data_IF_085517763544
#
_entry.id   IF_085517763544
#
_cell.length_a   1.000
_cell.length_b   1.000
_cell.length_c   1.000
_cell.angle_alpha   90.00
_cell.angle_beta   90.00
_cell.angle_gamma   90.00
#
_symmetry.space_group_name_H-M   'P 1'
#
loop_
_entity.id
_entity.type
_entity.pdbx_description
1 polymer ?
#
# COMPACT_ATOMS: atom_id res chain seq x y z
N UNK A 1 -38.63 -9.07 20.98
CA UNK A 1 -40.13 -9.37 22.11
C UNK A 1 -41.19 -8.61 22.21
N UNK A 2 -41.99 -8.90 21.37
CA UNK A 2 -43.50 -8.01 21.28
C UNK A 2 -44.54 -9.11 21.66
N UNK A 3 -45.58 -9.02 22.16
CA UNK A 3 -46.42 -9.92 22.18
C UNK A 3 -47.93 -9.71 21.61
N UNK A 4 -48.01 -10.66 21.04
CA UNK A 4 -49.23 -10.48 20.45
C UNK A 4 -50.38 -11.13 21.29
N UNK A 5 -51.65 -9.95 21.36
CA UNK A 5 -52.87 -10.20 22.00
C UNK A 5 -53.45 -11.50 21.64
N UNK A 6 -54.46 -11.84 22.33
CA UNK A 6 -55.59 -13.16 21.49
C UNK A 6 -56.87 -12.32 21.32
N UNK A 7 -57.75 -12.53 20.68
CA UNK A 7 -58.59 -11.93 20.25
C UNK A 7 -59.96 -13.06 20.83
N UNK A 8 -60.74 -12.26 21.76
CA UNK A 8 -61.84 -13.47 22.58
C UNK A 8 -62.91 -13.43 21.56
N UNK A 9 -63.12 -14.75 21.35
CA UNK A 9 -64.80 -14.84 20.61
C UNK A 9 -65.94 -15.09 21.63
N UNK A 10 -66.67 -14.14 21.25
CA UNK A 10 -68.07 -14.06 22.37
C UNK A 10 -68.99 -15.14 21.72
N UNK A 11 -69.18 -16.19 22.11
CA UNK A 11 -70.31 -17.03 21.82
C UNK A 11 -71.48 -16.51 22.38
N UNK A 12 -72.42 -16.62 21.93
CA UNK A 12 -73.79 -15.76 22.35
C UNK A 12 -74.88 -16.82 22.12
N UNK A 13 -75.20 -17.90 22.36
CA UNK A 13 -76.77 -19.14 21.95
C UNK A 13 -77.87 -18.40 22.09
N UNK A 14 -78.53 -18.08 21.19
CA UNK A 14 -79.68 -18.10 21.30
C UNK A 14 -80.84 -18.54 20.82
N UNK A 15 -80.99 -19.68 21.76
CA UNK A 15 -82.24 -20.77 20.88
C UNK A 15 -83.67 -19.73 20.14
N UNK A 16 -83.89 -19.95 19.09
CA UNK A 16 -85.05 -19.84 18.36
C UNK A 16 -85.94 -21.02 18.59
N UNK A 17 -87.21 -20.75 19.29
CA UNK A 17 -87.93 -22.07 19.20
C UNK A 17 -88.77 -21.99 18.13
N UNK A 18 -88.98 -23.17 17.40
CA UNK A 18 -90.21 -23.55 16.15
C UNK A 18 -91.47 -23.64 16.31
N UNK A 19 -92.01 -22.53 15.97
CA UNK A 19 -93.45 -22.41 16.03
C UNK A 19 -94.09 -23.57 14.99
N UNK A 20 -94.87 -24.71 15.12
CA UNK A 20 -95.21 -25.04 13.88
C UNK A 20 -96.44 -24.32 13.30
N UNK A 21 -95.87 -24.49 11.42
CA UNK A 21 -96.77 -23.92 10.29
C UNK A 21 -98.00 -24.35 10.14
N UNK A 22 -99.03 -23.50 10.75
CA UNK A 22 -100.43 -23.72 9.98
C UNK A 22 -100.73 -23.29 8.73
N UNK A 23 -101.09 -24.39 7.66
CA UNK A 23 -101.24 -23.35 6.37
C UNK A 23 -102.43 -22.71 6.58
N UNK A 24 -102.92 -21.24 6.46
CA UNK A 24 -104.22 -20.81 6.25
C UNK A 24 -104.32 -21.28 4.64
N UNK A 25 -105.63 -21.86 4.54
CA UNK A 25 -106.83 -22.10 3.48
C UNK A 25 -106.63 -20.24 2.48
N UNK A 26 -106.01 -19.46 1.91
CA UNK A 26 -106.56 -18.46 0.96
C UNK A 26 -107.12 -18.95 0.10
N UNK A 27 -108.36 -18.06 -0.02
CA UNK A 27 -109.39 -18.26 -0.61
C UNK A 27 -109.25 -17.79 -2.02
N UNK A 28 -110.20 -18.58 -3.00
CA UNK A 28 -109.62 -18.51 -4.87
C UNK A 28 -110.25 -17.47 -5.44
N UNK A 29 -110.33 -15.98 -4.73
CA UNK A 29 -110.91 -15.09 -5.46
C UNK A 29 -109.79 -13.83 -5.46
N UNK A 30 -108.63 -13.69 -5.49
CA UNK A 30 -107.83 -12.61 -6.01
C UNK A 30 -107.48 -12.33 -7.52
N UNK A 31 -107.69 -11.35 -7.68
CA UNK A 31 -107.16 -10.91 -9.58
C UNK A 31 -105.72 -11.13 -8.93
N UNK A 32 -104.95 -11.34 -9.92
CA UNK A 32 -103.80 -12.08 -10.40
C UNK A 32 -103.23 -10.50 -11.09
N UNK A 33 -102.84 -9.35 -9.75
CA UNK A 33 -102.26 -8.17 -10.37
C UNK A 33 -100.55 -8.59 -10.88
N UNK A 34 -100.57 -8.30 -11.70
CA UNK A 34 -99.14 -8.64 -12.58
C UNK A 34 -98.42 -7.25 -12.10
N UNK A 35 -97.63 -7.48 -11.05
CA UNK A 35 -96.46 -6.22 -10.57
C UNK A 35 -95.72 -5.94 -11.78
N UNK A 36 -95.55 -4.84 -12.17
CA UNK A 36 -95.10 -4.44 -13.03
C UNK A 36 -93.49 -4.31 -12.43
N UNK A 37 -92.25 -5.17 -12.88
CA UNK A 37 -91.08 -5.14 -12.73
C UNK A 37 -90.68 -4.00 -13.28
N UNK A 38 -90.16 -2.68 -11.65
CA UNK A 38 -89.40 -2.00 -11.93
C UNK A 38 -88.15 -2.02 -12.63
N UNK A 39 -87.92 -1.35 -14.25
CA UNK A 39 -86.40 -1.50 -14.81
C UNK A 39 -85.09 -1.75 -13.95
N UNK A 40 -84.42 -2.95 -13.79
CA UNK A 40 -83.39 -2.05 -13.06
C UNK A 40 -82.68 -1.55 -13.85
N UNK A 41 -82.99 -0.27 -13.33
CA UNK A 41 -81.34 0.54 -13.58
C UNK A 41 -79.79 0.28 -12.78
N UNK A 42 -79.41 -0.51 -14.27
CA UNK A 42 -77.87 -0.83 -14.51
C UNK A 42 -77.06 1.10 -14.09
N UNK A 43 -76.60 1.19 -12.77
CA UNK A 43 -76.03 2.18 -13.21
C UNK A 43 -74.45 1.89 -13.16
N UNK A 44 -74.43 2.21 -14.39
CA UNK A 44 -72.80 2.24 -14.85
C UNK A 44 -72.09 3.47 -13.81
N UNK A 45 -71.26 2.09 -12.99
CA UNK A 45 -70.19 2.93 -12.49
C UNK A 45 -69.43 4.09 -13.03
N UNK A 46 -69.84 5.64 -13.21
CA UNK A 46 -68.66 6.29 -14.12
C UNK A 46 -66.95 5.85 -13.20
N UNK A 47 -65.99 5.63 -13.72
CA UNK A 47 -64.65 5.72 -13.37
C UNK A 47 -64.85 7.01 -12.52
N UNK A 48 -64.54 6.79 -10.78
CA UNK A 48 -64.48 8.25 -10.03
C UNK A 48 -63.43 8.49 -10.59
N UNK A 49 -63.85 9.99 -11.18
CA UNK A 49 -62.65 11.34 -11.21
C UNK A 49 -61.11 10.81 -10.64
N UNK A 50 -61.39 10.52 -9.45
CA UNK A 50 -60.16 9.63 -8.33
C UNK A 50 -58.92 9.01 -9.10
N UNK A 51 -59.47 8.14 -9.57
CA UNK A 51 -58.67 7.11 -10.79
C UNK A 51 -57.74 7.46 -11.24
N UNK A 52 -58.29 8.58 -12.35
CA UNK A 52 -57.58 8.90 -13.48
C UNK A 52 -56.44 9.93 -12.59
N UNK A 53 -57.12 10.89 -12.02
CA UNK A 53 -55.78 11.57 -11.22
C UNK A 53 -54.99 10.76 -10.54
N UNK A 54 -54.78 9.56 -10.00
CA UNK A 54 -54.35 8.60 -9.70
C UNK A 54 -53.12 8.10 -10.46
N UNK A 55 -53.53 7.84 -11.97
CA UNK A 55 -53.02 6.74 -12.82
C UNK A 55 -52.05 7.94 -13.75
N UNK A 56 -52.70 9.52 -13.72
CA UNK A 56 -51.74 10.67 -14.33
C UNK A 56 -50.63 11.07 -13.47
N UNK A 57 -50.77 10.66 -12.23
CA UNK A 57 -49.69 11.16 -11.37
C UNK A 57 -48.57 9.52 -11.57
N UNK A 58 -49.16 8.55 -11.47
CA UNK A 58 -48.40 7.52 -11.39
C UNK A 58 -47.17 7.50 -12.81
N UNK A 59 -48.44 7.89 -14.13
CA UNK A 59 -47.66 8.11 -14.85
C UNK A 59 -46.49 8.94 -14.99
N UNK A 60 -46.98 10.12 -14.28
CA UNK A 60 -45.72 11.21 -14.63
C UNK A 60 -44.67 11.30 -13.83
N UNK A 61 -44.76 10.06 -12.70
CA UNK A 61 -43.72 9.80 -11.47
C UNK A 61 -42.81 8.76 -12.78
N UNK A 62 -43.23 7.60 -13.19
CA UNK A 62 -43.16 6.54 -14.36
C UNK A 62 -41.82 7.26 -14.77
N UNK A 63 -42.50 8.51 -16.07
CA UNK A 63 -41.81 9.25 -16.92
C UNK A 63 -40.58 10.66 -16.80
N UNK A 64 -41.00 10.85 -14.84
CA UNK A 64 -40.01 11.47 -14.27
C UNK A 64 -38.43 10.59 -13.99
N UNK A 65 -39.10 9.29 -13.54
CA UNK A 65 -38.16 7.86 -13.03
C UNK A 65 -37.51 7.72 -14.46
N UNK A 66 -38.00 7.31 -15.27
CA UNK A 66 -37.37 7.28 -16.73
C UNK A 66 -36.53 8.29 -17.35
N UNK A 67 -36.96 9.67 -16.96
CA UNK A 67 -36.15 10.39 -17.37
C UNK A 67 -35.07 10.31 -16.53
N UNK A 68 -34.93 10.56 -15.11
CA UNK A 68 -33.73 10.70 -14.66
C UNK A 68 -32.91 9.46 -14.65
N UNK A 69 -33.12 8.05 -14.74
CA UNK A 69 -32.66 7.08 -15.14
C UNK A 69 -31.71 7.09 -16.94
N UNK A 70 -32.46 7.83 -17.71
CA UNK A 70 -31.84 7.86 -19.07
C UNK A 70 -30.78 8.76 -18.61
N UNK A 71 -31.37 10.58 -18.19
CA UNK A 71 -30.07 11.34 -17.95
C UNK A 71 -28.94 10.89 -16.69
N UNK A 72 -28.95 10.26 -15.93
CA UNK A 72 -27.92 9.00 -15.35
C UNK A 72 -26.76 8.21 -16.60
N UNK A 73 -27.75 7.62 -16.94
CA UNK A 73 -26.73 6.32 -18.20
C UNK A 73 -26.23 7.14 -19.30
N UNK A 74 -26.45 8.61 -19.45
CA UNK A 74 -26.09 9.63 -20.43
C UNK A 74 -24.75 10.07 -20.06
N UNK A 75 -25.06 10.44 -18.66
CA UNK A 75 -24.17 11.46 -17.56
C UNK A 75 -22.73 10.25 -17.60
N UNK A 76 -23.42 9.21 -17.41
CA UNK A 76 -22.60 8.20 -17.25
C UNK A 76 -21.32 7.68 -18.68
N UNK A 77 -22.11 7.37 -19.26
CA UNK A 77 -21.70 7.47 -20.70
C UNK A 77 -21.01 8.73 -21.59
N UNK A 78 -21.32 9.73 -21.46
CA UNK A 78 -20.71 11.46 -21.57
C UNK A 78 -19.09 11.26 -20.88
N UNK A 79 -18.63 11.05 -19.54
CA UNK A 79 -17.93 11.25 -18.63
C UNK A 79 -16.80 9.75 -18.78
N UNK A 80 -17.34 8.71 -19.09
CA UNK A 80 -16.99 7.64 -19.67
C UNK A 80 -16.51 7.55 -21.06
N UNK A 81 -16.66 8.53 -22.26
CA UNK A 81 -16.54 8.05 -23.36
C UNK A 81 -15.89 9.68 -24.11
N UNK A 82 -16.36 10.86 -23.32
CA UNK A 82 -15.80 12.26 -23.84
C UNK A 82 -14.31 11.87 -24.30
N UNK A 83 -14.50 12.77 -25.18
CA UNK A 83 -12.84 13.04 -26.12
C UNK A 83 -12.44 13.88 -24.60
N UNK A 84 -12.83 14.82 -24.14
CA UNK A 84 -12.37 15.70 -22.73
C UNK A 84 -11.68 14.82 -21.53
N UNK A 85 -12.16 13.66 -21.43
CA UNK A 85 -11.63 12.74 -20.14
C UNK A 85 -10.56 11.66 -21.01
N UNK A 86 -10.03 11.80 -21.93
CA UNK A 86 -9.32 10.50 -22.61
C UNK A 86 -7.83 11.07 -22.48
N UNK A 87 -6.95 10.06 -21.70
CA UNK A 87 -5.77 10.39 -21.54
C UNK A 87 -4.95 10.31 -23.12
N UNK A 88 -4.45 11.41 -23.83
CA UNK A 88 -4.04 10.92 -25.43
C UNK A 88 -2.36 11.58 -24.89
N UNK A 89 -2.01 12.71 -24.73
CA UNK A 89 -0.75 13.05 -24.69
C UNK A 89 -0.20 12.46 -23.27
N UNK A 90 1.22 12.64 -23.58
CA UNK A 90 2.13 12.65 -22.44
C UNK A 90 2.10 13.54 -21.05
N UNK A 91 2.24 14.74 -22.04
CA UNK A 91 2.39 16.17 -21.12
C UNK A 91 0.70 16.01 -20.24
N UNK A 92 -0.29 15.25 -20.36
CA UNK A 92 -1.18 14.31 -19.21
C UNK A 92 -0.95 13.91 -18.06
N UNK A 93 0.09 13.27 -17.88
CA UNK A 93 1.36 12.59 -17.40
C UNK A 93 2.13 14.12 -16.33
N UNK A 94 1.52 14.52 -15.30
CA UNK A 94 2.36 15.53 -14.37
C UNK A 94 3.13 14.12 -13.48
N UNK A 95 4.73 14.09 -13.61
CA UNK A 95 5.63 13.60 -12.54
C UNK A 95 6.14 14.75 -11.49
N UNK A 96 6.12 14.71 -10.53
CA UNK A 96 6.86 15.40 -9.26
C UNK A 96 7.80 14.50 -8.22
N UNK A 97 8.54 15.32 -7.87
CA UNK A 97 9.55 14.58 -6.98
C UNK A 97 10.53 13.33 -7.09
N UNK A 98 10.75 13.30 -8.90
CA UNK A 98 11.80 12.68 -9.56
C UNK A 98 13.13 13.70 -9.90
N UNK A 99 14.22 13.54 -9.53
CA UNK A 99 15.07 13.95 -9.64
C UNK A 99 15.85 13.30 -10.41
N UNK A 100 16.65 11.74 -10.15
CA UNK A 100 16.99 10.45 -10.99
C UNK A 100 15.98 9.88 -12.00
N UNK A 101 15.17 9.33 -11.16
CA UNK A 101 13.71 8.76 -12.09
C UNK A 101 13.76 10.12 -13.77
N UNK A 102 13.96 9.10 -14.77
CA UNK A 102 13.51 10.26 -15.84
C UNK A 102 11.89 10.31 -15.87
N UNK A 103 11.86 11.52 -16.01
CA UNK A 103 10.06 11.28 -16.26
C UNK A 103 9.19 10.31 -17.75
N UNK A 104 10.53 10.39 -18.59
CA UNK A 104 9.77 9.61 -19.80
C UNK A 104 9.61 8.24 -19.71
N UNK A 105 10.35 7.49 -18.50
CA UNK A 105 10.60 5.98 -18.18
C UNK A 105 8.56 6.08 -17.35
N UNK A 106 8.76 6.47 -15.98
CA UNK A 106 7.18 6.74 -16.13
C UNK A 106 6.10 7.16 -16.93
N UNK A 107 6.38 7.94 -17.80
CA UNK A 107 5.30 8.43 -18.59
C UNK A 107 5.35 7.02 -19.92
N UNK A 108 6.59 6.06 -19.84
CA UNK A 108 6.10 5.19 -20.87
C UNK A 108 5.14 4.01 -20.21
N UNK A 109 4.88 3.71 -18.85
CA UNK A 109 4.52 2.84 -18.09
C UNK A 109 2.61 3.21 -18.89
N UNK A 110 2.42 4.55 -18.80
CA UNK A 110 1.09 4.60 -18.88
C UNK A 110 0.61 4.64 -20.80
N UNK A 111 2.10 4.07 -21.41
CA UNK A 111 1.59 3.90 -23.17
C UNK A 111 0.51 3.05 -23.56
N UNK A 112 0.29 2.03 -22.19
CA UNK A 112 -0.84 1.10 -22.51
C UNK A 112 -2.10 1.96 -22.75
N UNK A 113 -2.34 2.93 -21.50
CA UNK A 113 -3.69 3.56 -21.50
C UNK A 113 -4.26 4.96 -22.34
N UNK A 114 -3.37 5.18 -23.50
CA UNK A 114 -3.42 6.33 -24.31
C UNK A 114 -4.45 5.71 -25.08
N UNK A 115 -5.56 6.98 -25.17
CA UNK A 115 -7.09 6.83 -25.61
C UNK A 115 -7.77 5.93 -24.91
N UNK A 116 -7.86 5.79 -23.29
CA UNK A 116 -8.81 5.37 -22.23
C UNK A 116 -8.85 6.68 -21.45
N UNK A 117 -10.44 6.13 -21.14
CA UNK A 117 -10.87 7.53 -20.38
C UNK A 117 -10.34 7.29 -18.66
N UNK A 118 -9.90 8.39 -17.92
CA UNK A 118 -9.01 8.56 -17.08
C UNK A 118 -9.67 8.00 -16.31
N UNK A 119 -10.96 7.73 -16.05
CA UNK A 119 -11.69 6.72 -15.10
C UNK A 119 -11.49 5.11 -15.33
N UNK A 120 -11.28 5.13 -16.66
CA UNK A 120 -10.97 3.44 -16.78
C UNK A 120 -9.17 2.50 -16.46
N UNK A 121 -8.53 3.95 -16.26
CA UNK A 121 -7.17 3.55 -16.24
C UNK A 121 -7.26 2.93 -14.48
N UNK A 122 -6.07 1.75 -14.42
CA UNK A 122 -6.20 0.81 -13.29
C UNK A 122 -4.76 2.17 -12.38
N UNK A 123 -5.37 2.56 -11.71
CA UNK A 123 -3.81 3.51 -11.10
C UNK A 123 -3.26 2.81 -10.13
N UNK A 124 -3.83 1.93 -9.46
CA UNK A 124 -2.96 1.29 -8.25
C UNK A 124 -2.19 0.21 -8.88
N UNK A 125 -2.28 -0.19 -9.89
CA UNK A 125 -1.27 -1.40 -11.24
C UNK A 125 -0.78 -0.18 -11.38
N UNK A 126 -0.55 0.93 -12.27
CA UNK A 126 0.67 1.65 -12.55
C UNK A 126 1.20 2.36 -11.26
N UNK A 127 0.51 2.50 -10.02
CA UNK A 127 1.18 2.76 -8.78
C UNK A 127 2.68 1.54 -8.56
N UNK A 128 2.27 0.13 -8.75
CA UNK A 128 2.64 -0.91 -8.20
C UNK A 128 4.16 -0.64 -10.07
N UNK A 129 3.39 -1.19 -10.71
CA UNK A 129 4.56 -0.86 -11.92
C UNK A 129 5.71 0.57 -11.68
N UNK A 130 5.26 1.79 -11.22
CA UNK A 130 6.33 2.78 -10.73
C UNK A 130 7.15 2.09 -9.44
N UNK A 131 6.50 1.70 -8.71
CA UNK A 131 7.43 0.99 -7.76
C UNK A 131 8.15 -0.30 -7.75
N UNK A 132 8.00 -0.49 -9.05
CA UNK A 132 9.23 -2.13 -9.36
C UNK A 132 10.40 -1.15 -10.21
N UNK A 133 10.27 0.33 -10.39
CA UNK A 133 11.74 0.82 -10.62
C UNK A 133 12.61 1.10 -9.94
N UNK A 134 13.68 0.91 -9.56
CA UNK A 134 14.92 0.25 -8.98
C UNK A 134 14.99 2.11 -7.40
N UNK A 135 15.16 2.79 -8.42
CA UNK A 135 15.34 4.54 -8.11
C UNK A 135 13.85 4.59 -7.10
N UNK A 136 12.68 4.33 -7.19
CA UNK A 136 11.59 4.76 -6.29
C UNK A 136 11.30 3.52 -5.39
N UNK A 137 11.29 4.54 -4.45
CA UNK A 137 10.90 3.85 -2.61
C UNK A 137 9.21 3.81 -2.74
N UNK A 138 8.55 4.95 -3.18
CA UNK A 138 6.96 5.19 -2.99
C UNK A 138 6.24 5.82 -4.01
N UNK A 139 5.26 5.45 -4.64
CA UNK A 139 4.89 6.51 -5.56
C UNK A 139 3.02 6.40 -4.48
N UNK A 140 2.98 7.27 -5.14
CA UNK A 140 1.28 7.65 -5.58
C UNK A 140 0.74 8.59 -6.61
N UNK A 141 -0.41 7.96 -7.35
CA UNK A 141 -1.27 8.06 -8.31
C UNK A 141 -2.26 8.63 -8.65
N UNK A 142 -2.51 9.82 -8.95
CA UNK A 142 -3.66 10.49 -8.61
C UNK A 142 -4.40 10.95 -9.85
N UNK A 143 -5.72 10.87 -10.13
CA UNK A 143 -6.71 11.41 -11.15
C UNK A 143 -6.57 13.25 -11.13
N UNK A 144 -6.85 13.79 -11.78
CA UNK A 144 -7.01 14.89 -11.93
C UNK A 144 -7.77 15.01 -12.81
N UNK A 145 -8.79 15.60 -13.18
CA UNK A 145 -10.17 16.02 -13.80
C UNK A 145 -9.50 17.37 -14.53
N UNK A 146 -10.38 17.47 -15.77
CA UNK A 146 -11.07 16.29 -17.01
C UNK A 146 -9.83 14.97 -17.25
N UNK A 147 -8.78 15.47 -17.43
CA UNK A 147 -7.69 14.08 -18.31
C UNK A 147 -6.45 13.64 -17.82
N UNK A 148 -5.74 14.50 -16.80
CA UNK A 148 -4.70 14.65 -16.22
C UNK A 148 -4.24 13.41 -14.85
N UNK A 149 -3.24 12.77 -15.46
CA UNK A 149 -2.99 11.86 -14.17
C UNK A 149 -1.81 12.54 -13.39
N UNK A 150 -1.58 12.54 -11.84
CA UNK A 150 -0.51 13.42 -10.92
C UNK A 150 0.24 12.15 -10.39
N UNK A 151 1.43 12.22 -10.59
CA UNK A 151 2.03 11.26 -9.81
C UNK A 151 3.28 11.88 -8.84
N UNK A 152 3.45 11.34 -7.94
CA UNK A 152 4.26 11.79 -7.07
C UNK A 152 5.18 10.68 -6.62
N UNK A 153 6.10 10.72 -6.65
CA UNK A 153 7.74 9.94 -6.22
C UNK A 153 8.19 10.25 -5.28
N UNK A 154 9.20 9.22 -4.47
CA UNK A 154 9.50 9.27 -3.25
C UNK A 154 10.78 8.74 -3.81
N UNK A 155 11.97 8.79 -4.26
CA UNK A 155 12.97 8.66 -4.50
C UNK A 155 13.87 7.99 -3.60
N UNK A 156 14.30 6.82 -3.53
CA UNK A 156 15.46 5.45 -2.71
C UNK A 156 16.59 6.84 -2.42
N UNK A 157 16.91 6.69 -1.02
CA UNK A 157 18.30 7.29 -1.01
C UNK A 157 19.45 6.76 -0.37
N UNK A 158 20.21 5.93 -1.43
CA UNK A 158 21.34 5.11 -1.16
C UNK A 158 22.16 5.80 0.08
N UNK A 159 23.00 4.80 0.62
CA UNK A 159 23.85 5.17 1.85
C UNK A 159 25.08 4.40 1.99
N UNK A 160 25.06 3.70 0.87
CA UNK A 160 26.49 3.07 1.26
C UNK A 160 26.70 2.27 -0.57
N UNK A 161 28.13 2.07 -0.65
CA UNK A 161 27.92 1.47 -2.03
C UNK A 161 28.15 -0.18 -1.61
N UNK A 162 28.05 -0.67 -2.65
CA UNK A 162 27.95 -2.05 -2.61
C UNK A 162 28.86 -2.74 -3.75
N UNK A 163 29.87 -3.33 -3.24
CA UNK A 163 30.48 -4.35 -4.13
C UNK A 163 30.39 -5.67 -4.76
N UNK A 164 29.79 -5.84 -5.51
CA UNK A 164 29.81 -7.46 -6.35
C UNK A 164 30.88 -7.86 -7.61
N UNK A 165 31.60 -8.38 -6.68
CA UNK A 165 33.34 -8.56 -7.30
C UNK A 165 33.62 -7.08 -8.12
N UNK A 166 33.66 -7.01 -9.23
CA UNK A 166 34.66 -5.56 -9.46
C UNK A 166 33.32 -4.86 -9.88
N UNK A 167 32.49 -4.59 -9.69
CA UNK A 167 31.34 -3.77 -9.72
C UNK A 167 30.85 -2.96 -8.52
N UNK A 168 30.84 -1.61 -8.37
CA UNK A 168 30.36 -1.00 -7.84
C UNK A 168 28.67 -0.06 -7.90
N UNK A 169 27.84 -0.73 -6.92
CA UNK A 169 26.40 -0.18 -7.24
C UNK A 169 26.43 0.71 -5.87
N UNK A 170 25.08 1.36 -5.92
CA UNK A 170 24.51 1.69 -4.66
C UNK A 170 23.52 1.16 -4.54
N UNK A 171 23.52 1.03 -2.34
CA UNK A 171 22.16 0.58 -1.82
C UNK A 171 21.80 1.42 -0.97
N UNK A 172 20.72 1.30 -0.96
CA UNK A 172 19.80 1.70 0.12
C UNK A 172 19.55 1.04 1.63
N UNK A 173 18.80 1.92 2.40
CA UNK A 173 18.53 1.48 4.08
C UNK A 173 17.86 -0.22 3.82
N UNK A 174 17.17 -0.03 3.02
CA UNK A 174 16.46 -1.74 2.68
C UNK A 174 16.90 -2.39 1.80
N UNK A 175 18.33 -2.47 1.12
CA UNK A 175 19.30 -3.13 0.95
C UNK A 175 18.78 -3.62 -0.53
N UNK A 176 18.01 -2.56 -1.04
CA UNK A 176 17.60 -2.33 -2.66
C UNK A 176 18.97 -2.04 -3.37
N UNK A 177 19.33 -2.78 -3.98
CA UNK A 177 20.66 -2.31 -5.18
C UNK A 177 19.90 -1.31 -6.51
N UNK A 178 20.94 0.06 -6.53
CA UNK A 178 20.39 1.12 -7.27
C UNK A 178 21.87 1.24 -8.31
N UNK A 179 21.69 1.13 -9.23
CA UNK A 179 22.48 2.10 -10.44
C UNK A 179 22.42 3.00 -10.21
N UNK A 180 24.28 3.63 -10.83
CA UNK A 180 24.61 4.33 -10.02
C UNK A 180 24.42 5.36 -11.77
N UNK A 181 23.86 6.21 -11.10
CA UNK A 181 23.69 7.89 -12.04
C UNK A 181 24.44 8.37 -12.82
N UNK A 182 24.30 8.58 -13.86
CA UNK A 182 25.60 9.60 -14.41
C UNK A 182 25.71 11.13 -13.50
N UNK A 183 27.11 11.45 -13.46
CA UNK A 183 27.60 12.45 -13.22
C UNK A 183 27.21 13.03 -12.00
N UNK A 184 26.41 11.94 -10.69
CA UNK A 184 26.70 12.21 -9.45
C UNK A 184 27.47 11.57 -8.91
N UNK A 185 28.36 12.48 -7.99
CA UNK A 185 29.79 11.50 -6.63
C UNK A 185 28.93 11.44 -5.66
N UNK A 186 28.95 10.21 -5.00
CA UNK A 186 28.74 9.68 -4.12
C UNK A 186 30.14 9.49 -2.87
N UNK A 187 30.09 9.66 -1.79
CA UNK A 187 31.26 9.74 -0.74
C UNK A 187 30.59 8.77 0.13
N UNK A 188 30.41 7.43 -0.02
CA UNK A 188 30.16 6.50 1.21
C UNK A 188 30.93 5.45 0.96
N UNK A 189 31.17 4.64 2.48
CA UNK A 189 31.90 3.48 2.63
C UNK A 189 31.22 2.26 1.36
N UNK A 190 32.29 1.07 1.67
CA UNK A 190 31.69 0.24 0.56
C UNK A 190 31.35 -1.19 1.42
N UNK A 191 29.93 -1.58 1.40
CA UNK A 191 29.94 -2.81 1.81
C UNK A 191 29.93 -4.06 0.91
N UNK A 192 30.23 -5.03 1.70
CA UNK A 192 30.21 -6.36 0.62
C UNK A 192 29.71 -7.18 1.72
N UNK A 193 29.39 -8.44 1.26
CA UNK A 193 28.48 -9.58 1.71
C UNK A 193 27.39 -9.11 1.83
N UNK A 194 26.68 -8.58 0.64
CA UNK A 194 25.21 -8.44 0.24
C UNK A 194 25.11 -9.49 -1.19
N UNK A 195 24.50 -9.72 -1.48
CA UNK A 195 23.95 -10.51 -2.77
C UNK A 195 22.40 -10.10 -3.22
N UNK A 196 22.60 -10.04 -4.84
CA UNK A 196 21.47 -10.57 -5.10
C UNK A 196 20.05 -11.38 -5.48
N UNK A 197 21.02 -12.85 -4.68
CA UNK A 197 20.68 -13.98 -4.56
C UNK A 197 19.66 -14.08 -3.38
N UNK A 198 20.44 -13.17 -2.51
CA UNK A 198 19.88 -12.91 -0.85
C UNK A 198 18.21 -12.68 -1.01
N UNK A 199 17.89 -13.32 -0.08
CA UNK A 199 16.17 -13.09 0.12
C UNK A 199 16.42 -11.52 0.18
N UNK A 200 15.37 -11.15 0.14
CA UNK A 200 15.05 -9.19 0.80
C UNK A 200 15.27 -9.37 2.07
N UNK A 201 14.62 -9.73 3.14
CA UNK A 201 14.67 -10.16 4.06
C UNK A 201 16.11 -10.10 4.99
N UNK A 202 17.06 -10.79 4.55
CA UNK A 202 17.99 -11.19 4.85
C UNK A 202 19.04 -9.58 4.65
N UNK A 203 18.95 -8.99 3.21
CA UNK A 203 19.57 -8.08 2.72
C UNK A 203 18.92 -6.65 3.43
N UNK A 204 18.00 -6.68 4.04
CA UNK A 204 17.07 -5.31 5.02
C UNK A 204 18.32 -5.89 6.17
N UNK A 205 17.93 -6.96 6.84
CA UNK A 205 18.76 -7.14 8.19
C UNK A 205 20.31 -6.73 8.21
N UNK A 206 20.93 -7.32 7.28
CA UNK A 206 22.60 -6.77 6.81
C UNK A 206 22.55 -5.22 6.88
N UNK A 207 22.17 -4.52 6.44
CA UNK A 207 21.82 -3.00 6.38
C UNK A 207 20.82 -2.64 7.70
N UNK A 208 20.36 -3.27 8.37
CA UNK A 208 19.81 -2.57 9.87
C UNK A 208 21.02 -2.38 10.58
N UNK A 209 21.59 -3.81 10.20
CA UNK A 209 23.30 -3.92 11.27
C UNK A 209 23.97 -2.97 11.11
N UNK A 210 24.51 -2.69 9.31
CA UNK A 210 24.86 -1.32 8.96
C UNK A 210 24.78 -0.01 9.81
N UNK A 211 23.64 -0.03 9.50
CA UNK A 211 22.86 1.72 10.08
C UNK A 211 23.50 1.68 11.76
N UNK A 212 22.93 0.81 11.76
CA UNK A 212 23.22 0.68 14.03
C UNK A 212 24.29 0.80 14.06
N UNK A 213 25.48 0.32 13.18
CA UNK A 213 26.67 0.24 13.47
C UNK A 213 27.23 1.66 13.04
N UNK A 214 27.01 2.18 12.14
CA UNK A 214 27.21 3.59 11.73
C UNK A 214 26.85 4.81 12.74
N UNK A 215 25.42 4.40 13.32
CA UNK A 215 25.42 5.15 14.38
C UNK A 215 25.62 5.87 15.93
N UNK A 216 26.02 4.52 15.92
CA UNK A 216 26.83 3.59 17.40
C UNK A 216 28.45 4.37 17.71
N UNK A 217 28.72 4.43 16.45
CA UNK A 217 30.30 4.36 15.89
C UNK A 217 30.11 6.54 15.76
N UNK A 218 29.12 7.42 15.20
CA UNK A 218 29.16 8.42 15.63
C UNK A 218 28.57 8.88 17.02
N UNK A 219 28.09 8.09 17.51
CA UNK A 219 27.62 8.32 18.94
C UNK A 219 28.63 8.83 19.92
N UNK A 220 29.69 7.86 19.83
CA UNK A 220 31.16 7.21 20.31
C UNK A 220 31.98 8.94 20.15
N UNK A 221 31.99 9.06 18.58
CA UNK A 221 33.24 10.15 18.41
C UNK A 221 32.25 10.51 17.25
N UNK A 222 31.86 12.17 17.27
CA UNK A 222 31.51 12.37 16.00
C UNK A 222 32.30 12.57 14.71
N UNK A 223 31.79 11.72 13.56
CA UNK A 223 32.21 12.03 12.32
C UNK A 223 33.46 10.78 12.32
N UNK A 224 33.24 10.27 13.09
CA UNK A 224 34.11 8.56 12.58
C UNK A 224 33.63 7.83 11.58
N UNK A 225 32.44 7.84 11.26
CA UNK A 225 32.02 7.31 10.15
C UNK A 225 32.51 7.67 8.62
N UNK A 226 33.07 8.91 8.79
CA UNK A 226 33.65 9.20 7.59
C UNK A 226 35.03 8.75 7.34
N UNK A 227 35.58 8.00 8.54
CA UNK A 227 37.03 7.36 8.58
C UNK A 227 36.81 5.66 7.87
N UNK A 228 35.56 5.23 7.96
CA UNK A 228 35.53 3.64 7.59
C UNK A 228 35.07 3.66 5.96
N UNK A 229 35.72 2.72 5.68
CA UNK A 229 36.39 2.77 4.16
C UNK A 229 35.45 1.41 3.66
N UNK A 230 35.60 0.26 4.31
CA UNK A 230 34.62 -0.66 4.38
C UNK A 230 33.96 -1.67 5.02
N UNK A 231 32.82 -2.04 4.83
CA UNK A 231 32.46 -3.18 6.12
C UNK A 231 31.71 -4.47 5.46
N UNK A 232 32.56 -5.27 6.05
CA UNK A 232 31.73 -6.85 5.47
C UNK A 232 30.76 -7.08 6.28
N UNK A 233 29.38 -7.23 5.38
CA UNK A 233 28.71 -8.21 6.21
C UNK A 233 28.69 -9.40 5.72
N UNK A 234 29.14 -10.31 5.69
CA UNK A 234 29.14 -11.36 4.80
C UNK A 234 28.39 -12.42 5.80
N UNK A 235 29.55 -12.22 7.09
CA UNK A 235 29.19 -12.98 8.27
C UNK A 235 28.04 -12.37 9.55
N UNK A 236 27.17 -12.88 9.45
CA UNK A 236 26.33 -12.69 10.58
C UNK A 236 26.59 -12.55 11.94
N UNK A 237 27.65 -13.23 12.14
CA UNK A 237 28.04 -13.34 13.73
C UNK A 237 29.67 -12.33 14.19
N UNK A 238 30.10 -11.62 12.99
CA UNK A 238 31.03 -10.72 12.43
C UNK A 238 31.44 -9.93 11.60
N UNK A 239 30.83 -8.57 12.31
CA UNK A 239 31.25 -7.29 11.46
C UNK A 239 32.55 -7.03 11.22
N UNK A 240 32.62 -7.32 10.28
CA UNK A 240 34.09 -6.36 9.94
C UNK A 240 34.59 -5.07 9.42
N UNK A 241 35.15 -4.57 9.59
CA UNK A 241 35.40 -3.01 9.57
C UNK A 241 37.12 -2.21 9.28
N UNK A 242 36.91 -1.73 7.92
CA UNK A 242 38.06 -1.40 7.24
C UNK A 242 37.90 0.17 8.09
N UNK A 243 38.69 0.37 8.62
CA UNK A 243 38.48 2.03 9.15
C UNK A 243 40.44 2.54 9.05
N UNK A 244 40.35 3.88 8.34
CA UNK A 244 41.43 4.56 8.19
C UNK A 244 41.45 6.01 8.99
N UNK A 245 42.77 6.45 9.47
CA UNK A 245 42.78 7.66 10.02
C UNK A 245 42.27 7.54 11.53
N UNK A 246 42.79 6.27 11.83
CA UNK A 246 42.88 5.75 13.67
C UNK A 246 44.19 5.99 13.94
N UNK A 247 43.67 7.08 15.24
CA UNK A 247 45.48 7.44 15.92
C UNK A 247 45.63 8.77 15.56
N UNK A 248 44.70 9.88 14.52
CA UNK A 248 45.07 11.25 14.24
C UNK A 248 46.06 11.06 12.76
N UNK A 249 46.63 10.26 12.61
CA UNK A 249 47.20 10.71 11.19
C UNK A 249 46.73 9.79 9.69
N UNK A 250 46.51 10.90 8.76
CA UNK A 250 45.93 10.79 7.84
C UNK A 250 46.49 10.07 6.70
N UNK A 251 48.05 9.49 6.75
CA UNK A 251 49.30 8.67 6.45
C UNK A 251 48.86 7.39 6.94
N UNK A 252 48.12 6.93 7.85
CA UNK A 252 47.92 5.76 9.01
C UNK A 252 47.34 4.70 8.01
N UNK A 253 47.96 3.36 7.73
CA UNK A 253 47.23 2.22 7.24
C UNK A 253 46.23 1.76 8.12
N UNK A 254 45.06 1.33 6.90
CA UNK A 254 44.10 0.94 6.96
C UNK A 254 44.43 -0.14 8.08
N UNK A 255 43.22 -0.62 9.26
CA UNK A 255 43.28 -1.37 10.08
C UNK A 255 41.58 -1.89 9.61
N UNK A 256 41.60 -3.47 10.03
CA UNK A 256 40.74 -4.00 9.77
C UNK A 256 40.37 -4.64 11.40
N UNK A 257 39.16 -4.13 11.20
CA UNK A 257 38.39 -4.30 13.13
C UNK A 257 37.35 -5.38 12.86
N UNK A 258 37.48 -6.36 13.77
CA UNK A 258 36.30 -7.61 13.69
C UNK A 258 35.62 -6.96 14.91
N UNK A 259 34.53 -7.07 15.33
CA UNK A 259 33.63 -6.18 15.99
C UNK A 259 32.72 -7.08 16.68
N UNK A 260 32.11 -8.11 15.95
CA UNK A 260 31.27 -9.29 16.53
C UNK A 260 29.58 -9.33 15.61
N UNK A 261 29.06 -9.25 17.27
CA UNK A 261 27.53 -8.86 16.75
C UNK A 261 27.13 -7.90 17.17
N UNK A 262 27.45 -7.60 18.43
CA UNK A 262 26.81 -6.61 19.65
C UNK A 262 28.03 -6.10 20.46
N UNK A 263 27.06 -4.52 20.74
CA UNK A 263 27.84 -4.03 22.24
C UNK A 263 28.71 -2.97 20.85
N UNK A 264 28.44 -2.98 19.95
CA UNK A 264 29.49 -1.87 18.91
C UNK A 264 29.64 -0.21 19.36
N UNK A 265 28.77 0.45 20.45
CA UNK A 265 29.23 1.23 21.27
C UNK A 265 30.16 1.26 21.69
N UNK A 266 30.16 0.22 22.88
CA UNK A 266 31.35 -0.33 23.72
C UNK A 266 32.54 -0.75 23.15
N UNK A 267 32.56 -1.58 22.36
CA UNK A 267 34.15 -1.90 21.43
C UNK A 267 34.55 -0.62 20.88
N UNK A 268 33.57 0.09 20.18
CA UNK A 268 34.13 1.31 19.07
C UNK A 268 35.27 2.71 20.74
N UNK A 269 34.54 2.38 21.79
CA UNK A 269 34.70 3.24 22.32
C UNK A 269 36.20 2.72 23.15
N UNK A 270 36.59 1.68 23.17
CA UNK A 270 37.45 0.83 23.65
C UNK A 270 38.54 1.04 22.63
N UNK A 271 37.66 0.65 21.30
CA UNK A 271 38.78 1.05 20.20
C UNK A 271 39.63 2.52 20.42
N UNK A 272 39.18 3.52 20.41
CA UNK A 272 39.15 4.84 20.37
C UNK A 272 40.30 5.20 21.17
N UNK A 273 40.01 4.39 22.57
CA UNK A 273 40.67 5.32 24.08
C UNK A 273 41.84 4.42 23.98
N UNK A 274 42.22 3.00 22.96
CA UNK A 274 43.22 1.86 23.90
C UNK A 274 44.11 2.10 22.05
N UNK A 275 43.38 2.64 20.97
CA UNK A 275 44.76 2.28 19.53
C UNK A 275 45.96 2.64 20.43
N UNK A 276 46.05 4.22 20.78
CA UNK A 276 47.25 4.33 20.53
C UNK A 276 48.38 4.06 21.53
N UNK A 277 47.54 3.12 23.02
CA UNK A 277 48.49 2.35 23.18
C UNK A 277 48.60 0.88 22.81
N UNK A 278 48.07 0.64 21.89
CA UNK A 278 47.93 -0.96 21.02
C UNK A 278 48.79 -0.85 20.29
N UNK A 279 49.28 0.53 19.55
CA UNK A 279 50.30 1.24 18.30
C UNK A 279 51.59 1.26 18.53
N UNK A 280 51.31 1.45 20.44
CA UNK A 280 53.01 1.96 20.69
C UNK A 280 53.69 0.57 21.08
N UNK A 281 52.79 -0.31 21.59
CA UNK A 281 53.23 -1.51 22.41
C UNK A 281 53.55 -2.67 20.93
N UNK A 282 52.32 -2.48 20.05
CA UNK A 282 53.10 -4.16 19.38
C UNK A 282 53.08 -3.20 17.57
N UNK A 283 53.74 -2.00 17.73
CA UNK A 283 54.12 -1.48 16.41
C UNK A 283 53.16 -1.15 14.74
N UNK A 284 52.91 -1.47 14.38
CA UNK A 284 52.28 -1.12 13.10
C UNK A 284 51.04 -1.89 13.50
N UNK A 285 49.92 -1.58 13.58
CA UNK A 285 48.35 -2.51 14.17
C UNK A 285 47.92 -2.45 12.35
N UNK A 286 47.77 -3.95 11.92
CA UNK A 286 47.28 -4.17 10.95
C UNK A 286 45.74 -4.73 10.86
N UNK A 287 45.18 -5.30 11.91
CA UNK A 287 43.98 -6.00 12.74
C UNK A 287 43.77 -6.48 13.77
N UNK A 288 42.56 -5.90 14.39
CA UNK A 288 41.86 -6.13 15.95
C UNK A 288 40.67 -6.52 16.04
N UNK A 289 41.14 -7.70 16.64
CA UNK A 289 39.90 -8.42 17.19
C UNK A 289 39.25 -8.04 18.56
N UNK A 290 37.96 -7.53 18.43
CA UNK A 290 37.01 -6.86 19.68
C UNK A 290 35.82 -7.99 19.52
N UNK A 291 35.82 -8.91 19.47
CA UNK A 291 34.72 -9.83 19.35
C UNK A 291 34.48 -10.93 20.59
N UNK A 292 35.37 -10.32 21.47
CA UNK A 292 35.51 -11.22 22.86
C UNK A 292 35.38 -10.21 23.71
N UNK A 293 34.36 -10.85 24.85
CA UNK A 293 34.21 -9.77 25.69
C UNK A 293 35.30 -9.42 27.08
N UNK A 294 36.24 -10.05 27.25
CA UNK A 294 37.36 -10.32 27.64
C UNK A 294 39.02 -9.88 27.41
N UNK A 295 38.57 -10.42 26.31
CA UNK A 295 40.42 -9.67 25.81
C UNK A 295 40.23 -9.08 24.17
N UNK A 296 41.34 -8.53 23.38
CA UNK A 296 41.38 -8.08 22.95
C UNK A 296 42.96 -8.49 22.17
N UNK A 297 42.50 -8.99 21.05
CA UNK A 297 43.88 -9.57 20.16
C UNK A 297 44.25 -8.51 19.02
N UNK A 298 45.50 -8.40 19.30
CA UNK A 298 45.94 -7.10 18.52
C UNK A 298 47.20 -7.65 16.64
N UNK A 299 46.84 -7.88 15.85
CA UNK A 299 47.59 -8.31 14.88
C UNK A 299 47.43 -9.91 14.80
N UNK A 300 46.50 -10.41 14.64
CA UNK A 300 45.67 -12.39 15.32
C UNK A 300 46.74 -12.58 13.67
N UNK A 301 47.36 -13.89 14.03
CA UNK A 301 48.00 -14.23 13.09
C UNK A 301 47.20 -14.78 12.17
N UNK A 302 46.94 -14.78 11.30
CA UNK A 302 46.24 -15.13 10.00
C UNK A 302 45.69 -16.68 9.64
N UNK A 303 47.08 -17.38 10.16
CA UNK A 303 47.44 -19.07 9.83
C UNK A 303 47.02 -19.78 10.94
N UNK A 304 46.71 -19.57 12.13
CA UNK A 304 45.87 -20.14 13.34
C UNK A 304 44.65 -20.43 13.00
N UNK A 305 43.40 -19.37 12.26
CA UNK A 305 42.44 -19.51 11.58
C UNK A 305 41.55 -20.75 10.72
N UNK A 306 42.89 -21.13 9.63
CA UNK A 306 42.85 -22.25 8.56
C UNK A 306 42.62 -23.62 9.54
N UNK A 307 43.32 -23.82 10.36
CA UNK A 307 43.30 -25.87 11.44
C UNK A 307 42.47 -25.79 11.80
N UNK A 308 41.55 -25.01 12.02
CA UNK A 308 40.33 -25.61 12.85
C UNK A 308 39.04 -25.72 12.41
N UNK A 309 39.09 -25.74 10.85
CA UNK A 309 37.74 -26.03 10.07
C UNK A 309 38.18 -27.50 9.23
N UNK A 310 39.12 -27.82 10.16
CA UNK A 310 38.83 -29.64 9.14
C UNK A 310 38.70 -30.80 9.99
#
# INVERSE_FOLDING_TARGET
MERVKPIQRNASSAAAEHEPYRPELVSEDEPRYLRRQKPVEIRRKKFSGRTGTYYRQVFVWTLVGAAALGATVFSVRYLLYSPQMLLVKPDQIEVNGNRIVAREDVQKLFSRDRGLSLLKIPLDKRRMEIEELPWVEEASVQRILPNRVRVFITERTPIAFFRNGTELTLVDAHGVLLDRPEGEDFHFPIVTGLSESLPREDRERRMQTYQEFMKDVDLVKPGSSDQISELDLSNPRDLRVVMAGLGGNTDAHAVTVHFGQTDFTGKFRMLVENFAQWQANSGTVHSIDLQYSRQVVVNPDTSTTAAKNR
#
